data_IF_907762756262
#
_entry.id   IF_907762756262
#
_cell.length_a   1.000
_cell.length_b   1.000
_cell.length_c   1.000
_cell.angle_alpha   90.00
_cell.angle_beta   90.00
_cell.angle_gamma   90.00
#
_symmetry.space_group_name_H-M   'P 1'
#
loop_
_entity.id
_entity.type
_entity.pdbx_description
1 polymer ?
#
# COMPACT_ATOMS: atom_id res chain seq x y z
N UNK A 1 2.04 15.36 -1.40
CA UNK A 1 2.87 15.34 -0.38
C UNK A 1 1.98 14.19 0.38
N UNK A 2 3.07 13.55 1.71
CA UNK A 2 2.71 12.74 2.15
C UNK A 2 2.36 13.00 3.37
N UNK A 3 0.44 13.40 3.86
CA UNK A 3 -0.08 13.60 4.05
C UNK A 3 -0.21 12.95 5.76
N UNK A 4 -0.37 13.82 6.66
CA UNK A 4 -1.10 13.28 8.24
C UNK A 4 -1.99 11.57 7.72
N UNK A 5 -3.02 11.76 6.67
CA UNK A 5 -3.83 10.40 7.05
C UNK A 5 -2.83 9.34 6.53
N UNK A 6 -2.28 9.57 5.34
CA UNK A 6 -1.73 8.73 4.77
C UNK A 6 -0.76 7.62 5.36
N UNK A 7 0.37 8.47 6.26
CA UNK A 7 0.92 8.03 7.28
C UNK A 7 0.22 7.49 8.33
N UNK A 8 -0.80 7.66 9.00
CA UNK A 8 -1.88 7.20 9.81
C UNK A 8 -1.96 5.43 8.94
N UNK A 9 -2.35 5.58 7.78
CA UNK A 9 -2.55 4.41 7.18
C UNK A 9 -1.60 3.32 6.55
N UNK A 10 -0.10 4.19 6.52
CA UNK A 10 1.25 3.56 6.50
C UNK A 10 1.45 2.68 7.96
N UNK A 11 1.12 3.45 8.86
CA UNK A 11 1.67 3.18 10.68
C UNK A 11 0.62 1.74 10.47
N UNK A 12 -0.59 1.74 9.98
CA UNK A 12 -1.34 0.94 10.41
C UNK A 12 -0.97 -0.46 9.37
N UNK A 13 -0.88 -0.35 8.70
CA UNK A 13 -0.13 -1.08 7.64
C UNK A 13 0.53 -2.18 8.34
N UNK A 14 1.54 -0.95 8.54
CA UNK A 14 3.55 -1.65 9.29
C UNK A 14 3.02 -2.66 10.65
N UNK A 15 1.88 -1.79 11.79
CA UNK A 15 2.04 -2.42 12.74
C UNK A 15 0.99 -3.78 12.44
N UNK A 16 0.11 -4.02 11.17
CA UNK A 16 -0.72 -5.10 11.10
C UNK A 16 0.21 -6.27 10.48
N UNK A 17 1.03 -5.53 9.00
CA UNK A 17 1.76 -6.67 8.77
C UNK A 17 3.31 -7.19 9.93
N UNK A 18 3.62 -6.36 10.61
CA UNK A 18 4.35 -6.76 11.98
C UNK A 18 3.62 -7.79 12.80
N UNK A 19 2.50 -7.51 12.77
CA UNK A 19 1.63 -8.77 13.97
C UNK A 19 1.92 -9.92 13.58
N UNK A 20 1.49 -9.67 12.31
CA UNK A 20 1.68 -10.97 11.26
C UNK A 20 3.00 -11.71 10.67
N UNK A 21 3.67 -10.82 10.27
CA UNK A 21 4.24 -11.44 9.78
C UNK A 21 5.32 -11.44 10.92
N UNK A 22 6.22 -11.23 12.21
CA UNK A 22 6.83 -11.64 13.44
C UNK A 22 6.53 -12.81 13.65
N UNK A 23 4.70 -13.07 13.93
CA UNK A 23 4.51 -13.89 14.69
C UNK A 23 4.80 -15.24 13.38
N UNK A 24 4.68 -14.92 12.08
CA UNK A 24 4.40 -16.48 11.26
C UNK A 24 6.03 -16.86 11.07
N UNK A 25 6.61 -15.57 10.74
CA UNK A 25 8.10 -15.85 10.65
C UNK A 25 8.96 -16.62 11.57
N UNK A 26 8.99 -16.04 12.96
CA UNK A 26 9.76 -16.81 14.21
C UNK A 26 9.26 -17.79 14.96
N UNK A 27 7.47 -17.41 14.78
CA UNK A 27 7.12 -18.80 15.72
C UNK A 27 6.02 -19.53 14.83
N UNK A 28 6.59 -20.43 13.94
CA UNK A 28 5.83 -20.57 12.79
C UNK A 28 4.20 -21.47 13.43
N UNK A 29 4.97 -22.50 14.38
CA UNK A 29 3.57 -23.78 15.28
C UNK A 29 3.28 -22.45 16.20
N UNK A 30 3.01 -21.94 16.76
CA UNK A 30 2.50 -21.25 17.54
C UNK A 30 1.48 -20.19 16.45
N UNK A 31 1.71 -19.94 15.98
CA UNK A 31 1.05 -18.99 14.69
C UNK A 31 -0.11 -20.14 14.48
N UNK A 32 0.62 -20.93 13.80
CA UNK A 32 -0.62 -22.18 12.96
C UNK A 32 -1.57 -23.00 14.04
N UNK A 33 -0.92 -23.10 15.22
CA UNK A 33 -1.98 -23.67 16.44
C UNK A 33 -3.06 -22.16 17.18
N UNK A 34 -2.73 -20.86 17.01
CA UNK A 34 -3.69 -19.83 17.73
C UNK A 34 -3.67 -19.05 17.49
N UNK A 35 -2.98 -18.79 15.61
CA UNK A 35 -3.57 -17.53 15.07
C UNK A 35 -5.05 -17.45 15.07
N UNK A 36 -5.60 -16.24 15.12
CA UNK A 36 -5.11 -15.06 15.42
C UNK A 36 -5.21 -14.49 17.00
N UNK A 37 -4.61 -15.59 18.05
CA UNK A 37 -4.96 -15.25 19.04
C UNK A 37 -6.61 -15.44 19.65
N UNK A 38 -6.69 -15.10 21.20
CA UNK A 38 -8.19 -14.95 21.91
C UNK A 38 -8.33 -16.16 21.59
N UNK A 39 -7.92 -17.57 21.70
CA UNK A 39 -8.58 -18.34 21.98
C UNK A 39 -9.05 -19.14 20.24
N UNK A 40 -8.91 -18.15 18.87
CA UNK A 40 -9.06 -18.36 17.58
C UNK A 40 -8.04 -19.49 16.96
N UNK A 41 -8.45 -19.88 16.12
CA UNK A 41 -7.63 -21.10 15.26
C UNK A 41 -7.80 -21.05 14.12
N UNK A 42 -7.56 -19.96 13.23
CA UNK A 42 -7.74 -19.75 12.11
C UNK A 42 -6.93 -20.71 11.08
N UNK A 43 -5.88 -20.58 11.31
CA UNK A 43 -5.13 -21.29 10.50
C UNK A 43 -5.11 -23.11 10.05
N UNK A 44 -5.14 -23.49 11.31
CA UNK A 44 -4.71 -24.49 11.21
C UNK A 44 -5.94 -25.52 11.44
N UNK A 45 -7.38 -24.80 11.14
CA UNK A 45 -8.13 -25.22 10.64
C UNK A 45 -8.47 -25.43 8.64
N UNK A 46 -7.55 -24.26 8.24
CA UNK A 46 -7.70 -24.86 6.47
C UNK A 46 -6.37 -25.65 6.00
N UNK A 47 -5.66 -26.40 7.10
CA UNK A 47 -5.30 -27.67 6.31
C UNK A 47 -4.09 -28.14 7.17
N UNK A 48 -3.41 -28.97 7.05
CA UNK A 48 -1.70 -29.54 7.64
C UNK A 48 -0.93 -28.73 7.95
N UNK A 49 -0.14 -28.04 8.63
CA UNK A 49 1.10 -27.61 9.16
C UNK A 49 2.00 -27.95 8.18
N UNK A 50 2.51 -26.33 7.69
CA UNK A 50 3.98 -26.48 6.72
C UNK A 50 4.54 -25.34 6.87
N UNK A 51 5.93 -25.70 7.70
CA UNK A 51 6.55 -24.57 8.54
C UNK A 51 7.11 -23.82 7.20
N UNK A 52 7.52 -24.07 5.79
CA UNK A 52 8.21 -23.42 4.88
C UNK A 52 7.42 -22.65 4.30
N UNK A 53 5.89 -22.75 4.04
CA UNK A 53 4.69 -22.11 3.83
C UNK A 53 4.47 -20.97 4.76
N UNK A 54 4.29 -20.77 6.12
CA UNK A 54 3.90 -20.48 7.46
C UNK A 54 5.27 -19.08 7.21
N UNK A 55 6.45 -19.68 7.30
CA UNK A 55 7.32 -18.35 7.24
C UNK A 55 7.43 -17.69 5.83
N UNK A 56 7.22 -18.49 4.84
CA UNK A 56 7.06 -17.39 3.31
C UNK A 56 6.26 -16.28 3.61
N UNK A 57 4.48 -16.60 4.41
CA UNK A 57 3.73 -15.88 4.75
C UNK A 57 4.34 -14.52 6.02
N UNK A 58 5.28 -15.42 6.50
CA UNK A 58 5.80 -14.10 7.00
C UNK A 58 6.56 -13.33 7.05
N UNK A 59 7.48 -13.81 5.54
CA UNK A 59 8.50 -13.12 4.96
C UNK A 59 7.96 -12.30 4.35
N UNK A 60 6.97 -12.29 3.72
CA UNK A 60 5.76 -11.41 2.51
C UNK A 60 5.30 -10.38 3.45
N UNK A 61 4.59 -10.51 4.75
CA UNK A 61 4.48 -9.37 5.86
C UNK A 61 5.13 -8.54 6.30
N UNK A 62 6.34 -9.12 6.58
CA UNK A 62 7.68 -8.40 6.93
C UNK A 62 8.10 -7.24 5.86
N UNK A 63 8.15 -8.23 4.53
CA UNK A 63 8.46 -7.22 3.41
C UNK A 63 7.31 -6.06 3.30
N UNK A 64 6.68 -6.41 3.25
CA UNK A 64 5.27 -5.33 3.26
C UNK A 64 5.22 -4.31 4.51
N UNK A 65 5.13 -4.81 5.66
CA UNK A 65 6.10 -3.76 6.77
C UNK A 65 7.36 -2.91 6.60
N UNK A 66 8.06 -3.04 6.01
CA UNK A 66 9.50 -2.83 5.81
C UNK A 66 9.32 -1.80 4.94
N UNK A 67 8.42 -2.65 3.89
CA UNK A 67 8.02 -1.32 2.74
C UNK A 67 6.98 -0.16 3.22
N UNK A 68 5.84 -0.35 3.83
CA UNK A 68 4.88 0.73 4.80
C UNK A 68 5.98 1.53 5.61
N UNK A 69 6.74 1.42 6.02
CA UNK A 69 7.48 2.15 7.73
C UNK A 69 8.78 2.70 6.17
N UNK A 70 9.07 2.56 5.44
CA UNK A 70 10.23 3.20 5.00
C UNK A 70 9.34 4.02 4.38
N UNK A 71 7.91 4.06 3.58
CA UNK A 71 7.34 4.81 2.95
C UNK A 71 6.65 6.17 3.82
N UNK A 72 6.65 5.68 5.31
CA UNK A 72 6.08 6.93 6.11
C UNK A 72 6.80 7.86 6.34
N UNK A 73 8.13 7.66 6.05
CA UNK A 73 9.57 9.15 6.20
C UNK A 73 9.52 9.31 4.92
N UNK A 74 8.79 8.84 3.92
CA UNK A 74 8.76 9.82 2.49
C UNK A 74 8.29 10.98 2.14
N UNK A 75 7.92 12.22 1.99
CA UNK A 75 7.86 13.12 1.49
C UNK A 75 6.38 13.31 0.59
N UNK A 76 6.65 12.95 -0.29
CA UNK A 76 5.74 12.38 -1.56
C UNK A 76 4.85 11.21 -1.49
N UNK A 77 3.89 11.41 -1.98
CA UNK A 77 2.73 10.18 -1.66
C UNK A 77 3.15 9.23 -2.70
N UNK A 78 3.97 8.82 -3.90
CA UNK A 78 4.25 7.93 -4.91
C UNK A 78 4.66 6.75 -3.92
N UNK A 79 5.46 6.34 -2.98
CA UNK A 79 5.77 5.25 -2.17
C UNK A 79 4.34 4.73 -1.47
N UNK A 80 4.22 5.20 -0.90
CA UNK A 80 3.02 5.03 -0.17
C UNK A 80 1.42 4.44 -1.16
N UNK A 81 1.48 5.12 -2.84
CA UNK A 81 0.74 4.56 -3.40
C UNK A 81 1.16 2.99 -3.92
N UNK A 82 2.52 2.40 -4.51
CA UNK A 82 3.51 1.57 -4.65
C UNK A 82 3.04 0.79 -3.70
N UNK A 83 3.14 0.87 -2.37
CA UNK A 83 3.29 0.30 -1.20
C UNK A 83 1.30 -0.20 -1.01
N UNK A 84 0.53 0.43 -1.20
CA UNK A 84 -0.66 0.55 -1.08
C UNK A 84 -1.56 -0.79 -2.07
N UNK A 85 -0.91 -0.31 -3.40
CA UNK A 85 -0.81 -1.12 -4.85
C UNK A 85 -0.51 -2.99 -4.51
N UNK A 86 0.57 -2.72 -3.64
CA UNK A 86 0.89 -4.04 -3.29
C UNK A 86 -0.03 -4.53 -1.86
N UNK A 87 -0.49 -3.98 -0.66
CA UNK A 87 -1.31 -4.49 0.27
C UNK A 87 -2.75 -4.71 -0.80
N UNK A 88 -3.04 -4.20 -1.84
CA UNK A 88 -4.26 -4.24 -2.14
C UNK A 88 -4.61 -5.43 -3.25
N UNK A 89 -3.65 -5.77 -3.72
CA UNK A 89 -3.55 -7.06 -4.47
C UNK A 89 -3.78 -7.81 -3.83
N UNK A 90 -2.60 -7.76 -2.98
CA UNK A 90 -2.51 -9.36 -1.79
C UNK A 90 -3.81 -9.83 -0.95
N UNK A 91 -3.88 -8.44 -0.31
CA UNK A 91 -5.34 -8.50 0.36
C UNK A 91 -6.72 -8.77 -0.59
N UNK A 92 -6.80 -8.45 -1.58
CA UNK A 92 -7.78 -8.74 -2.58
C UNK A 92 -7.73 -10.99 -2.81
N UNK A 93 -7.05 -11.21 -3.50
CA UNK A 93 -6.77 -12.13 -3.39
C UNK A 93 -6.93 -13.01 -2.16
N UNK A 94 -6.17 -12.34 -1.05
CA UNK A 94 -6.59 -13.49 0.01
C UNK A 94 -8.27 -13.14 0.68
N UNK A 95 -8.58 -12.20 0.74
CA UNK A 95 -10.10 -11.69 0.90
C UNK A 95 -11.34 -12.55 0.15
N UNK A 96 -10.68 -12.84 -1.13
CA UNK A 96 -11.65 -13.43 -1.87
C UNK A 96 -11.26 -15.52 -1.82
N UNK A 97 -10.23 -15.46 -1.36
CA UNK A 97 -10.12 -17.00 -1.07
C UNK A 97 -11.43 -17.10 0.35
N UNK A 98 -11.06 -15.89 1.04
CA UNK A 98 -11.79 -16.76 2.44
C UNK A 98 -13.36 -16.50 2.35
N UNK A 99 -14.05 -15.50 1.32
CA UNK A 99 -15.39 -15.72 1.18
C UNK A 99 -15.77 -16.83 0.02
N UNK A 100 -14.93 -17.21 -0.33
CA UNK A 100 -15.35 -18.46 -0.62
C UNK A 100 -15.23 -19.60 0.03
N UNK A 101 -14.20 -19.55 1.32
CA UNK A 101 -14.17 -20.97 2.42
C UNK A 101 -14.41 -20.64 3.27
N UNK A 102 -15.67 -20.03 3.56
CA UNK A 102 -16.22 -19.47 5.16
C UNK A 102 -16.35 -20.96 5.81
N UNK A 103 -15.91 -21.04 6.73
CA UNK A 103 -15.62 -22.62 7.68
C UNK A 103 -15.73 -21.65 8.99
N UNK A 104 -16.14 -22.83 10.09
CA UNK A 104 -15.91 -22.47 11.60
C UNK A 104 -17.05 -21.53 12.10
N UNK A 105 -17.09 -20.92 13.10
CA UNK A 105 -17.86 -20.55 13.88
C UNK A 105 -18.37 -19.08 13.34
N UNK A 106 -19.56 -18.60 13.82
CA UNK A 106 -20.37 -17.34 13.63
C UNK A 106 -18.93 -16.20 13.88
N UNK A 107 -18.59 -16.17 14.88
CA UNK A 107 -17.15 -15.09 15.11
C UNK A 107 -15.83 -15.56 14.27
N UNK A 108 -15.54 -16.65 14.23
CA UNK A 108 -14.61 -17.15 12.95
C UNK A 108 -14.74 -16.65 11.74
N UNK A 109 -15.66 -16.30 11.03
CA UNK A 109 -16.52 -16.19 9.71
C UNK A 109 -16.23 -14.96 9.96
N UNK A 110 -17.09 -14.10 10.69
CA UNK A 110 -17.14 -12.40 11.25
C UNK A 110 -15.68 -11.75 11.21
N UNK A 111 -15.12 -12.50 11.95
CA UNK A 111 -13.57 -12.53 12.32
C UNK A 111 -12.88 -12.03 11.01
N UNK A 112 -12.78 -13.43 10.13
CA UNK A 112 -12.24 -13.28 9.13
C UNK A 112 -12.77 -12.46 8.09
N UNK A 113 -13.53 -11.82 7.46
CA UNK A 113 -14.25 -11.63 6.82
C UNK A 113 -13.72 -9.80 7.39
N UNK A 114 -14.03 -9.51 8.77
CA UNK A 114 -14.03 -8.35 8.99
C UNK A 114 -12.20 -7.19 8.69
N UNK A 115 -11.49 -8.58 9.11
CA UNK A 115 -10.31 -8.48 9.41
C UNK A 115 -9.40 -8.26 8.32
N UNK A 116 -9.63 -8.82 7.46
CA UNK A 116 -9.35 -9.43 6.19
C UNK A 116 -9.67 -7.78 5.19
N UNK A 117 -10.99 -7.57 4.91
CA UNK A 117 -11.85 -6.72 4.09
C UNK A 117 -11.33 -5.30 5.15
N UNK A 118 -10.72 -5.28 6.04
CA UNK A 118 -9.94 -3.88 6.82
C UNK A 118 -8.59 -3.94 6.29
N UNK A 119 -7.86 -4.77 6.02
CA UNK A 119 -6.58 -5.32 5.36
C UNK A 119 -6.70 -4.50 4.01
N UNK A 120 -7.90 -4.98 3.09
CA UNK A 120 -7.75 -4.91 1.82
C UNK A 120 -8.00 -3.49 1.60
N UNK A 121 -9.26 -2.54 2.51
CA UNK A 121 -8.98 -1.18 2.56
C UNK A 121 -8.79 -0.40 3.25
N UNK A 122 -7.25 -1.15 3.74
CA UNK A 122 -6.09 -0.09 4.13
C UNK A 122 -5.32 0.22 3.04
N UNK A 123 -5.25 -0.84 2.27
CA UNK A 123 -4.06 -1.12 0.57
C UNK A 123 -4.92 -0.02 -0.09
N UNK A 124 -6.59 -0.17 -0.65
CA UNK A 124 -7.16 0.13 -1.81
C UNK A 124 -6.85 1.98 -1.35
N UNK A 125 -7.37 2.64 0.01
CA UNK A 125 -7.09 3.42 0.65
C UNK A 125 -5.27 4.12 0.45
N UNK A 126 -4.64 3.04 0.34
CA UNK A 126 -3.12 4.19 0.20
C UNK A 126 -2.72 3.91 -1.49
N UNK A 127 -3.36 3.08 -2.00
CA UNK A 127 -3.30 3.14 -3.50
C UNK A 127 -3.39 4.62 -4.35
N UNK A 128 -5.09 4.69 -3.73
CA UNK A 128 -5.51 6.36 -4.16
C UNK A 128 -4.50 7.38 -4.51
N UNK A 129 -4.82 8.24 -5.44
CA UNK A 129 -3.89 9.19 -5.76
C UNK A 129 -4.15 10.01 -4.31
N UNK A 130 -2.93 11.02 -4.13
CA UNK A 130 -3.66 12.55 -2.83
C UNK A 130 -4.31 13.34 -3.47
N UNK A 131 -5.22 13.82 -2.56
CA UNK A 131 -6.02 14.80 -3.17
C UNK A 131 -5.14 16.37 -3.69
N UNK A 132 -5.78 16.76 -4.54
CA UNK A 132 -4.80 17.96 -4.96
C UNK A 132 -5.08 19.17 -4.12
N UNK A 133 -4.08 20.22 -3.37
CA UNK A 133 -4.69 21.12 -2.16
C UNK A 133 -5.14 22.15 -3.71
N UNK A 134 -6.10 22.77 -4.26
CA UNK A 134 -6.55 23.79 -4.67
C UNK A 134 -6.27 24.97 -3.93
N UNK A 135 -4.81 25.38 -4.09
CA UNK A 135 -4.66 26.67 -3.87
C UNK A 135 -5.40 27.87 -4.21
N UNK A 136 -6.28 28.28 -3.77
CA UNK A 136 -7.15 29.28 -4.16
C UNK A 136 -6.18 30.40 -4.22
N UNK A 137 -5.83 30.97 -5.67
CA UNK A 137 -5.23 32.09 -5.31
C UNK A 137 -5.35 33.39 -4.91
N UNK A 138 -4.87 33.86 -3.73
CA UNK A 138 -5.40 34.90 -2.79
C UNK A 138 -4.75 36.42 -4.06
N UNK A 139 -5.99 36.93 -4.71
CA UNK A 139 -5.82 37.53 -5.18
C UNK A 139 -6.83 37.58 -6.73
N UNK A 140 -7.78 39.23 -6.20
CA UNK A 140 -7.41 40.25 -6.72
C UNK A 140 -8.57 41.24 -5.95
N UNK A 141 -8.37 41.69 -4.71
CA UNK A 141 -9.12 42.76 -4.58
C UNK A 141 -8.42 44.13 -4.81
N UNK A 142 -8.61 43.95 -6.15
CA UNK A 142 -8.10 45.64 -6.40
C UNK A 142 -7.77 45.62 -8.06
N UNK A 143 -8.50 45.87 -9.20
CA UNK A 143 -8.00 46.33 -10.29
C UNK A 143 -7.79 45.40 -11.74
N UNK A 144 -9.09 45.33 -12.49
CA UNK A 144 -8.76 45.64 -14.15
C UNK A 144 -9.12 43.88 -14.45
N UNK A 145 -10.67 44.00 -15.13
CA UNK A 145 -10.54 43.17 -16.07
C UNK A 145 -9.83 43.19 -17.43
N UNK A 146 -8.64 42.35 -17.59
CA UNK A 146 -8.20 42.01 -18.96
C UNK A 146 -7.42 40.88 -18.68
N UNK A 147 -7.33 39.27 -19.52
CA UNK A 147 -6.94 38.85 -19.85
C UNK A 147 -6.83 37.41 -19.19
N UNK A 148 -7.91 36.69 -19.64
CA UNK A 148 -8.62 35.39 -18.84
C UNK A 148 -7.97 34.51 -19.93
N UNK A 149 -7.05 34.68 -20.75
CA UNK A 149 -7.08 33.37 -22.05
C UNK A 149 -5.07 33.05 -22.31
N UNK A 150 -5.10 31.82 -21.85
CA UNK A 150 -3.43 31.08 -22.05
C UNK A 150 -3.10 30.88 -20.25
N UNK A 151 -3.49 30.16 -20.30
CA UNK A 151 -2.14 28.95 -19.61
C UNK A 151 -2.66 27.77 -18.97
N UNK A 152 -3.04 26.88 -19.57
CA UNK A 152 -2.89 25.25 -19.33
C UNK A 152 -1.69 24.99 -20.74
N UNK A 153 -0.39 25.28 -19.84
CA UNK A 153 0.48 24.39 -20.60
C UNK A 153 1.03 23.32 -20.12
N UNK A 154 0.85 21.78 -20.36
CA UNK A 154 1.15 20.52 -19.66
C UNK A 154 2.80 20.85 -19.69
N UNK A 155 3.26 20.52 -18.65
CA UNK A 155 4.66 20.54 -17.94
C UNK A 155 4.68 19.31 -18.18
N UNK A 156 5.50 18.45 -19.37
CA UNK A 156 6.53 17.30 -18.95
C UNK A 156 7.05 16.85 -20.45
N UNK A 157 7.35 17.32 -21.49
CA UNK A 157 8.32 17.27 -22.60
C UNK A 157 9.34 18.20 -22.96
N UNK A 158 10.52 17.49 -21.82
CA UNK A 158 11.93 18.35 -21.95
C UNK A 158 12.80 17.20 -22.19
N UNK A 159 13.20 16.67 -23.30
CA UNK A 159 14.19 15.67 -23.95
C UNK A 159 14.46 16.69 -24.83
N UNK A 160 15.93 16.99 -24.71
CA UNK A 160 17.04 17.84 -25.46
C UNK A 160 17.72 17.21 -25.60
N UNK A 161 17.35 16.87 -27.25
CA UNK A 161 18.93 16.31 -28.30
C UNK A 161 19.30 17.45 -28.94
N UNK A 162 20.44 17.52 -28.41
CA UNK A 162 21.45 18.57 -28.65
C UNK A 162 22.49 18.01 -29.83
N UNK A 163 21.78 18.05 -31.18
CA UNK A 163 23.33 17.55 -32.44
C UNK A 163 23.95 18.48 -32.38
N UNK A 164 25.28 18.49 -32.62
CA UNK A 164 26.37 18.86 -33.32
C UNK A 164 26.44 18.37 -34.59
N UNK A 165 26.62 19.44 -35.56
CA UNK A 165 26.72 19.19 -37.21
C UNK A 165 28.63 19.55 -37.09
N UNK A 166 29.56 18.47 -38.20
CA UNK A 166 30.24 19.43 -37.86
C UNK A 166 31.48 17.68 -37.97
N UNK A 167 31.97 16.90 -39.39
CA UNK A 167 32.62 16.80 -40.67
C UNK A 167 34.10 17.37 -39.68
N UNK A 168 34.76 16.40 -40.17
CA UNK A 168 36.36 16.49 -39.71
C UNK A 168 36.98 15.15 -40.42
N UNK A 169 37.93 14.67 -41.49
CA UNK A 169 38.12 14.20 -42.21
C UNK A 169 39.56 13.56 -42.02
N UNK A 170 39.78 11.97 -41.68
CA UNK A 170 41.35 11.25 -42.45
C UNK A 170 41.58 10.21 -41.34
N UNK A 171 42.26 9.35 -41.83
CA UNK A 171 42.63 7.81 -41.54
C UNK A 171 42.60 6.86 -40.78
#
# INVERSE_FOLDING_TARGET
MNSTPRRILLAATAILGAYVGLWAAFLPESFYDAFPGLGLTWISADGPFNEHLIRDVGGLYLGLTAASVAAVFTRTAAPGRVVGLGWAVFGAIHFDYHLLHLEGSAIDVVGNVVSLGISLALGVLLALPARPVVVTPVGAGGGGAAGAADAVVNADDGADEARPTGVGAER
#
